data_IF_495478756757
#
_entry.id   IF_495478756757
#
_cell.length_a   1.000
_cell.length_b   1.000
_cell.length_c   1.000
_cell.angle_alpha   90.00
_cell.angle_beta   90.00
_cell.angle_gamma   90.00
#
_symmetry.space_group_name_H-M   'P 1'
#
loop_
_entity.id
_entity.type
_entity.pdbx_description
1 polymer ?
#
# COMPACT_ATOMS: atom_id res chain seq x y z
N UNK A 1 -42.17 23.14 16.00
CA UNK A 1 -40.78 22.64 15.91
C UNK A 1 -40.60 20.94 15.09
N UNK A 2 -40.41 20.67 13.84
CA UNK A 2 -39.61 19.44 13.34
C UNK A 2 -38.88 19.00 14.56
N UNK A 3 -38.67 18.03 15.30
CA UNK A 3 -37.41 17.35 15.36
C UNK A 3 -36.46 17.06 13.89
N UNK A 4 -35.29 17.66 14.47
CA UNK A 4 -34.05 17.63 13.17
C UNK A 4 -33.75 16.31 13.56
N UNK A 5 -33.71 15.06 13.10
CA UNK A 5 -34.09 13.93 12.90
C UNK A 5 -32.06 13.89 12.26
N UNK A 6 -31.43 13.96 13.38
CA UNK A 6 -29.98 13.51 12.88
C UNK A 6 -29.87 12.76 11.84
N UNK A 7 -29.69 13.26 10.67
CA UNK A 7 -29.46 12.04 9.26
C UNK A 7 -28.40 11.68 9.42
N UNK A 8 -28.82 10.54 8.97
CA UNK A 8 -27.52 9.20 9.25
C UNK A 8 -27.46 8.78 8.19
N UNK A 9 -26.35 8.12 7.61
CA UNK A 9 -26.05 7.64 5.98
C UNK A 9 -25.26 6.40 6.50
N UNK A 10 -25.89 5.22 6.17
CA UNK A 10 -25.40 3.70 6.43
C UNK A 10 -25.33 3.23 5.22
N UNK A 11 -25.65 3.75 4.03
CA UNK A 11 -25.56 2.93 2.71
C UNK A 11 -24.62 2.08 2.07
N UNK A 12 -23.49 2.45 2.22
CA UNK A 12 -22.21 1.67 2.18
C UNK A 12 -22.11 0.26 2.86
N UNK A 13 -22.47 0.34 3.78
CA UNK A 13 -22.79 -0.98 5.14
C UNK A 13 -23.02 -2.27 3.78
N UNK A 14 -24.50 -1.78 2.96
CA UNK A 14 -25.43 -2.77 2.33
C UNK A 14 -25.14 -2.73 0.78
N UNK A 15 -23.92 -1.52 0.60
CA UNK A 15 -23.72 -2.01 -0.98
C UNK A 15 -22.83 -3.25 -1.03
N UNK A 16 -23.02 -3.66 -2.37
CA UNK A 16 -22.12 -4.82 -2.93
C UNK A 16 -20.51 -4.52 -3.07
N UNK A 17 -19.83 -5.60 -2.20
CA UNK A 17 -18.46 -5.47 -2.49
C UNK A 17 -18.10 -5.02 -4.10
N UNK A 18 -17.07 -4.10 -3.68
CA UNK A 18 -16.22 -4.42 -5.65
C UNK A 18 -15.94 -5.35 -5.56
N UNK A 19 -15.91 -6.01 -7.19
CA UNK A 19 -15.51 -7.22 -7.35
C UNK A 19 -13.83 -6.40 -7.56
N UNK A 20 -12.91 -7.86 -7.44
CA UNK A 20 -11.16 -7.65 -7.92
C UNK A 20 -11.00 -7.45 -9.12
N UNK A 21 -9.87 -6.45 -9.62
CA UNK A 21 -9.29 -6.21 -10.69
C UNK A 21 -8.62 -7.54 -11.19
N UNK A 22 -8.39 -8.21 -12.46
CA UNK A 22 -8.06 -9.01 -12.77
C UNK A 22 -6.82 -9.08 -12.90
N UNK A 23 -5.82 -10.23 -13.54
CA UNK A 23 -4.64 -9.87 -14.21
C UNK A 23 -4.39 -9.57 -15.31
N UNK A 24 -5.55 -10.05 -16.29
CA UNK A 24 -5.88 -9.80 -17.59
C UNK A 24 -5.32 -7.83 -17.70
N UNK A 25 -6.70 -7.25 -16.71
CA UNK A 25 -7.48 -6.09 -16.54
C UNK A 25 -6.12 -5.06 -15.94
N UNK A 26 -5.31 -5.85 -15.42
CA UNK A 26 -4.68 -5.10 -14.14
C UNK A 26 -3.08 -4.88 -15.54
N UNK A 27 -2.80 -5.77 -16.37
CA UNK A 27 -1.77 -5.53 -16.99
C UNK A 27 -2.10 -4.56 -18.15
N UNK A 28 -3.48 -4.53 -18.87
CA UNK A 28 -4.21 -3.86 -19.69
C UNK A 28 -3.56 -2.39 -19.36
N UNK A 29 -4.29 -2.30 -18.20
CA UNK A 29 -4.23 -0.79 -17.38
C UNK A 29 -3.02 -0.48 -17.31
N UNK A 30 -1.77 -1.22 -17.11
CA UNK A 30 -0.41 -0.80 -16.92
C UNK A 30 0.14 -0.94 -17.69
N UNK A 31 -0.18 -1.39 -19.23
CA UNK A 31 0.67 -1.55 -20.11
C UNK A 31 -0.07 0.38 -20.71
N UNK A 32 -1.26 0.53 -20.63
CA UNK A 32 -1.88 1.92 -21.42
C UNK A 32 -1.16 3.66 -20.68
N UNK A 33 -1.10 3.18 -19.03
CA UNK A 33 -0.83 4.25 -18.07
C UNK A 33 0.95 3.84 -18.69
N UNK A 34 1.87 3.03 -18.97
CA UNK A 34 2.79 3.26 -19.47
C UNK A 34 3.43 3.93 -20.62
N UNK A 35 2.52 3.49 -21.49
CA UNK A 35 2.64 4.29 -23.36
C UNK A 35 2.53 5.58 -23.27
N UNK A 36 1.80 6.07 -22.27
CA UNK A 36 1.64 7.46 -21.81
C UNK A 36 2.25 8.30 -21.22
N UNK A 37 3.52 7.63 -20.63
CA UNK A 37 4.62 8.14 -19.65
C UNK A 37 5.47 8.37 -20.50
N UNK A 38 5.86 9.62 -20.74
CA UNK A 38 7.05 10.11 -21.38
C UNK A 38 8.47 9.88 -20.78
N UNK A 39 8.48 10.56 -19.56
CA UNK A 39 9.59 10.45 -18.10
C UNK A 39 9.16 10.21 -17.19
N UNK A 40 10.14 9.51 -16.69
CA UNK A 40 10.23 9.70 -14.69
C UNK A 40 11.24 10.33 -13.94
N UNK A 41 11.21 11.41 -13.59
CA UNK A 41 12.36 11.93 -12.57
C UNK A 41 12.31 11.51 -11.66
N UNK A 42 13.07 11.12 -11.13
CA UNK A 42 12.71 10.43 -9.46
C UNK A 42 13.97 11.13 -8.13
N UNK A 43 13.32 11.40 -7.28
CA UNK A 43 14.21 12.28 -6.50
C UNK A 43 13.65 11.91 -5.08
N UNK A 44 14.88 11.82 -4.19
CA UNK A 44 15.13 11.78 -2.60
C UNK A 44 15.48 12.63 -1.36
N UNK A 45 14.70 12.55 -0.44
CA UNK A 45 15.15 13.34 0.41
C UNK A 45 16.67 13.14 0.94
N UNK A 46 17.86 13.81 1.13
CA UNK A 46 19.03 13.67 1.69
C UNK A 46 19.33 15.49 2.85
N UNK A 47 19.15 15.16 3.73
CA UNK A 47 19.49 16.25 4.43
C UNK A 47 18.53 16.91 4.44
N UNK A 48 18.40 18.29 3.58
CA UNK A 48 17.83 19.49 3.54
C UNK A 48 17.45 19.31 1.99
N UNK A 49 17.99 19.06 1.18
CA UNK A 49 17.58 18.58 -0.12
C UNK A 49 17.63 17.42 -0.69
N UNK A 50 16.51 17.65 -2.14
CA UNK A 50 16.21 16.60 -3.00
C UNK A 50 17.16 16.25 -3.88
N UNK A 51 17.70 15.00 -3.88
CA UNK A 51 19.00 14.71 -4.73
C UNK A 51 18.17 13.99 -5.89
N UNK A 52 18.69 13.63 -7.04
CA UNK A 52 18.68 12.43 -7.67
C UNK A 52 18.67 10.86 -7.43
N UNK A 53 17.94 10.19 -7.45
CA UNK A 53 17.58 8.85 -7.03
C UNK A 53 18.57 8.14 -7.85
N UNK A 54 19.24 7.11 -7.63
CA UNK A 54 19.93 5.87 -8.61
C UNK A 54 18.83 5.30 -9.07
N UNK A 55 19.07 4.68 -10.65
CA UNK A 55 18.21 4.20 -11.03
C UNK A 55 17.90 2.76 -11.13
N UNK A 56 18.50 1.90 -10.15
CA UNK A 56 19.41 0.82 -9.49
C UNK A 56 17.85 0.96 -8.11
N UNK A 57 18.02 1.75 -7.42
CA UNK A 57 16.79 1.93 -6.30
C UNK A 57 15.37 2.57 -7.02
N UNK A 58 15.36 2.28 -7.98
CA UNK A 58 14.06 3.06 -8.00
C UNK A 58 13.04 1.88 -8.06
N UNK A 59 12.14 2.27 -7.37
CA UNK A 59 11.01 0.93 -6.68
C UNK A 59 11.33 0.10 -5.18
N UNK A 60 12.21 0.87 -4.74
CA UNK A 60 12.87 0.38 -3.38
C UNK A 60 12.48 1.94 -2.74
N UNK A 61 11.44 1.76 -1.84
CA UNK A 61 11.41 2.91 -0.59
C UNK A 61 11.98 2.46 0.50
N UNK A 62 11.81 3.72 1.58
CA UNK A 62 12.12 3.51 3.22
C UNK A 62 11.53 4.18 3.34
N UNK A 63 10.90 3.46 4.40
CA UNK A 63 9.36 4.32 5.30
C UNK A 63 10.05 5.45 6.50
N UNK A 64 10.98 5.63 6.36
CA UNK A 64 11.59 7.14 7.47
C UNK A 64 11.71 8.49 5.98
N UNK A 65 11.87 7.50 4.83
CA UNK A 65 12.42 9.06 3.68
C UNK A 65 11.02 9.63 3.44
N UNK A 66 11.47 10.42 2.33
CA UNK A 66 10.47 11.03 0.87
C UNK A 66 10.89 11.51 0.05
N UNK A 67 10.27 11.31 -1.03
CA UNK A 67 10.85 11.35 -2.68
C UNK A 67 10.04 11.67 -3.61
N UNK A 68 9.79 12.41 -4.24
CA UNK A 68 9.79 12.90 -5.46
C UNK A 68 9.62 12.07 -6.65
N UNK A 69 8.68 12.29 -7.32
CA UNK A 69 8.73 12.06 -9.02
C UNK A 69 7.70 12.61 -9.70
N UNK A 70 8.49 13.24 -10.51
CA UNK A 70 8.20 13.59 -11.65
C UNK A 70 8.43 13.29 -13.12
N UNK A 71 6.68 13.19 -13.20
CA UNK A 71 6.42 12.34 -14.42
C UNK A 71 5.73 13.30 -15.57
N UNK A 72 6.11 13.16 -16.50
CA UNK A 72 5.55 13.67 -18.28
C UNK A 72 4.72 12.81 -18.12
N UNK A 73 3.20 12.78 -19.20
CA UNK A 73 3.03 11.79 -19.44
C UNK A 73 2.02 12.69 -21.41
N UNK A 74 2.23 12.07 -21.90
CA UNK A 74 1.48 12.63 -23.03
C UNK A 74 0.11 12.43 -23.20
N UNK A 75 -0.42 13.40 -23.63
CA UNK A 75 -2.05 13.84 -23.86
C UNK A 75 -2.01 13.65 -25.18
N UNK A 76 -3.09 13.00 -25.50
CA UNK A 76 -3.67 13.41 -27.26
C UNK A 76 -4.41 14.89 -27.27
N UNK A 77 -4.00 15.62 -27.64
CA UNK A 77 -4.87 17.15 -28.23
C UNK A 77 -6.06 16.70 -29.05
N UNK A 78 -6.98 16.84 -28.22
CA UNK A 78 -8.61 17.04 -28.49
C UNK A 78 -8.91 17.42 -30.14
N UNK A 79 -8.97 17.29 -31.31
CA UNK A 79 -9.83 18.28 -31.96
C UNK A 79 -11.21 19.03 -31.40
N UNK A 80 -11.29 19.72 -31.79
CA UNK A 80 -12.55 20.60 -31.26
C UNK A 80 -14.07 19.74 -32.38
N UNK A 81 -14.59 19.43 -31.82
CA UNK A 81 -15.95 18.76 -32.32
C UNK A 81 -16.64 19.52 -33.26
N UNK A 82 -16.46 21.00 -33.36
CA UNK A 82 -16.99 21.75 -34.48
C UNK A 82 -15.99 22.48 -35.71
N UNK A 83 -14.61 21.71 -35.78
CA UNK A 83 -14.05 21.91 -36.60
C UNK A 83 -14.53 21.53 -37.84
N UNK A 84 -14.86 22.18 -39.04
CA UNK A 84 -15.42 22.22 -40.23
C UNK A 84 -14.22 21.82 -40.96
N UNK A 85 -14.68 20.95 -41.56
CA UNK A 85 -13.90 20.14 -42.87
C UNK A 85 -13.08 21.30 -44.15
N UNK A 86 -12.04 21.77 -43.32
CA UNK A 86 -11.52 22.79 -44.46
C UNK A 86 -11.44 24.40 -43.99
N UNK A 87 -11.90 24.49 -42.96
CA UNK A 87 -10.84 25.84 -41.96
C UNK A 87 -9.78 25.37 -41.49
N UNK A 88 -8.76 26.49 -42.05
CA UNK A 88 -7.15 26.61 -41.69
C UNK A 88 -6.33 25.22 -40.61
N UNK A 89 -5.70 24.33 -40.68
CA UNK A 89 -4.93 23.96 -40.21
C UNK A 89 -3.39 24.70 -39.49
N UNK A 90 -4.14 25.55 -38.74
CA UNK A 90 -3.36 26.18 -37.58
C UNK A 90 -2.62 25.30 -37.14
N UNK A 91 -1.37 25.28 -36.83
CA UNK A 91 -0.56 24.49 -36.58
C UNK A 91 -0.60 23.98 -34.66
N UNK A 92 -1.99 23.36 -34.59
CA UNK A 92 -2.19 22.45 -33.37
C UNK A 92 -1.06 21.86 -33.37
N UNK A 93 -0.43 21.71 -31.64
CA UNK A 93 1.02 21.23 -31.51
C UNK A 93 1.01 20.12 -31.65
N UNK A 94 1.28 19.05 -32.25
CA UNK A 94 0.81 17.77 -32.74
C UNK A 94 0.54 16.82 -31.25
N UNK A 95 1.19 17.51 -30.22
CA UNK A 95 1.23 16.76 -29.03
C UNK A 95 1.28 17.77 -27.76
N UNK A 96 0.54 17.18 -26.59
CA UNK A 96 0.08 17.99 -25.39
C UNK A 96 0.63 17.22 -24.50
N UNK A 97 0.91 17.39 -23.26
CA UNK A 97 1.60 16.88 -22.27
C UNK A 97 0.80 17.42 -20.98
N UNK A 98 0.98 16.41 -19.57
CA UNK A 98 0.48 16.81 -18.54
C UNK A 98 1.84 16.51 -17.68
N UNK A 99 2.24 17.09 -16.43
CA UNK A 99 3.42 16.70 -15.64
C UNK A 99 2.39 16.67 -14.18
N UNK A 100 2.82 15.51 -14.00
CA UNK A 100 2.17 14.96 -12.36
C UNK A 100 3.68 14.69 -12.03
N UNK A 101 3.60 15.65 -10.90
CA UNK A 101 4.30 15.08 -9.29
C UNK A 101 3.91 14.55 -8.15
N UNK A 102 4.64 13.44 -8.06
CA UNK A 102 3.95 12.58 -7.17
C UNK A 102 5.20 12.69 -5.59
N UNK A 103 4.45 13.13 -4.54
CA UNK A 103 5.17 12.89 -3.17
C UNK A 103 5.13 12.08 -2.50
N UNK A 104 5.78 10.62 -2.67
CA UNK A 104 5.66 10.22 -1.35
C UNK A 104 6.24 10.46 0.07
N UNK A 105 5.49 10.14 0.98
CA UNK A 105 5.77 10.23 2.08
C UNK A 105 6.22 8.83 3.06
N UNK A 106 6.73 7.96 3.54
CA UNK A 106 7.22 7.38 4.34
C UNK A 106 6.31 7.39 6.03
N UNK A 107 6.06 6.35 6.24
CA UNK A 107 4.76 6.30 7.43
C UNK A 107 5.61 7.06 8.51
N UNK A 108 7.07 6.71 8.66
CA UNK A 108 7.90 7.25 9.82
C UNK A 108 8.24 8.65 9.81
N UNK A 109 7.87 9.05 7.92
CA UNK A 109 9.07 10.07 7.71
C UNK A 109 8.40 11.64 8.10
N UNK A 110 8.91 12.44 8.29
CA UNK A 110 9.28 13.34 9.13
C UNK A 110 8.10 14.76 8.13
N UNK A 111 6.67 15.60 8.53
CA UNK A 111 6.33 16.54 7.69
C UNK A 111 7.37 17.30 7.19
N UNK A 112 8.23 17.92 7.95
CA UNK A 112 9.74 18.25 7.37
C UNK A 112 10.12 18.44 6.06
N UNK A 113 10.03 17.09 5.27
CA UNK A 113 10.28 16.80 4.25
C UNK A 113 9.05 17.25 2.89
N UNK A 114 7.94 17.62 3.17
CA UNK A 114 6.85 17.95 2.62
C UNK A 114 7.06 19.17 2.28
N UNK A 115 7.41 20.30 3.06
CA UNK A 115 7.84 21.72 3.20
C UNK A 115 8.71 21.86 2.53
N UNK A 116 9.88 21.13 2.81
CA UNK A 116 11.16 21.15 2.11
C UNK A 116 10.70 21.05 0.75
N UNK A 117 10.14 20.11 0.42
CA UNK A 117 9.36 20.06 -1.39
C UNK A 117 8.74 21.43 -1.63
N UNK A 118 7.55 21.88 -0.95
CA UNK A 118 6.91 22.75 -1.17
C UNK A 118 7.81 24.45 -1.66
N UNK A 119 8.71 24.44 -0.53
CA UNK A 119 9.52 25.79 -0.41
C UNK A 119 10.97 25.36 -1.25
N UNK A 120 10.95 24.25 -2.10
CA UNK A 120 12.06 24.13 -2.82
C UNK A 120 11.81 23.88 -4.51
N UNK A 121 11.63 22.13 -4.49
CA UNK A 121 11.46 22.24 -5.97
C UNK A 121 9.77 22.59 -6.51
N UNK A 122 8.89 22.64 -5.83
CA UNK A 122 7.69 22.86 -6.18
C UNK A 122 7.72 24.27 -7.08
N UNK A 123 7.91 25.02 -6.36
CA UNK A 123 8.29 26.49 -6.84
C UNK A 123 8.64 26.60 -8.40
N UNK A 124 10.07 25.57 -8.67
CA UNK A 124 11.12 25.49 -9.72
C UNK A 124 9.48 24.75 -10.62
N UNK A 125 8.99 23.67 -10.65
CA UNK A 125 8.13 22.96 -11.49
C UNK A 125 7.37 23.47 -11.67
N UNK A 126 6.38 24.70 -10.91
CA UNK A 126 5.45 25.31 -11.10
C UNK A 126 6.17 26.51 -12.03
N UNK A 127 6.87 27.07 -11.86
CA UNK A 127 7.94 28.21 -13.17
C UNK A 127 7.83 27.52 -14.40
N UNK A 128 8.18 25.88 -14.31
CA UNK A 128 8.70 25.43 -15.62
C UNK A 128 7.29 24.96 -16.51
N UNK A 129 6.13 24.13 -15.88
CA UNK A 129 5.18 23.39 -16.06
C UNK A 129 4.04 24.36 -16.30
N UNK A 130 3.76 25.88 -15.22
CA UNK A 130 2.71 26.70 -15.34
C UNK A 130 1.48 25.75 -14.57
N UNK A 131 0.34 25.47 -15.42
CA UNK A 131 -1.14 25.21 -15.32
C UNK A 131 -0.66 23.56 -16.08
N UNK A 132 -0.02 23.38 -16.57
CA UNK A 132 0.35 21.47 -16.61
C UNK A 132 0.67 21.23 -15.74
N UNK A 133 1.15 21.45 -14.67
CA UNK A 133 1.63 20.85 -13.41
C UNK A 133 0.14 20.06 -12.32
N UNK A 134 0.60 19.06 -12.18
CA UNK A 134 -0.29 18.43 -10.95
C UNK A 134 0.31 18.41 -9.96
N UNK A 135 0.25 18.46 -8.74
CA UNK A 135 1.19 17.91 -7.35
C UNK A 135 -0.02 17.00 -6.34
N UNK A 136 0.14 15.76 -6.66
CA UNK A 136 -0.06 14.59 -5.84
C UNK A 136 0.95 13.82 -4.48
N UNK A 137 0.39 14.72 -3.42
CA UNK A 137 0.89 14.07 -2.15
C UNK A 137 0.50 13.24 -2.01
N UNK A 138 1.14 11.31 -1.57
CA UNK A 138 0.82 10.36 -1.30
C UNK A 138 1.40 9.76 -0.03
N UNK A 139 0.42 9.00 0.97
CA UNK A 139 1.54 8.38 2.05
C UNK A 139 1.54 7.22 1.42
N UNK A 140 2.53 6.75 2.06
CA UNK A 140 2.64 4.95 2.32
C UNK A 140 1.76 4.25 2.24
N UNK A 141 1.47 2.90 1.19
CA UNK A 141 -0.04 2.44 0.96
C UNK A 141 -1.10 2.74 1.00
N UNK A 142 -0.72 4.74 1.00
CA UNK A 142 -2.33 5.00 0.05
C UNK A 142 -1.75 5.58 -1.48
N UNK A 143 -1.34 5.06 -2.33
CA UNK A 143 -0.91 5.36 -3.18
C UNK A 143 -1.72 5.00 -4.65
N UNK A 144 -1.86 5.72 -5.46
CA UNK A 144 -2.95 5.24 -6.54
C UNK A 144 -2.20 4.22 -7.34
N UNK A 145 -3.18 3.56 -7.80
CA UNK A 145 -3.29 2.51 -9.09
C UNK A 145 -2.18 3.56 -10.48
N UNK A 146 -2.09 4.33 -10.59
CA UNK A 146 -1.57 4.95 -11.80
C UNK A 146 0.37 5.23 -11.53
N UNK A 147 0.20 6.14 -10.21
CA UNK A 147 1.59 6.01 -9.94
C UNK A 147 2.50 4.33 -9.58
N UNK A 148 1.39 3.43 -9.20
CA UNK A 148 1.94 2.06 -9.17
C UNK A 148 2.17 1.21 -10.03
N UNK A 149 1.65 1.55 -10.97
CA UNK A 149 1.63 0.91 -12.62
C UNK A 149 2.94 0.94 -12.78
N UNK A 150 3.93 2.31 -12.25
CA UNK A 150 4.75 2.58 -13.19
C UNK A 150 6.17 1.44 -12.63
N UNK A 151 5.87 0.97 -11.54
CA UNK A 151 6.64 0.06 -10.72
C UNK A 151 6.76 -1.49 -12.00
N UNK A 152 5.30 -1.67 -12.09
CA UNK A 152 5.34 -2.91 -13.15
C UNK A 152 5.46 -4.27 -11.36
N UNK A 153 4.35 -4.09 -10.85
CA UNK A 153 4.26 -4.40 -9.45
C UNK A 153 5.84 -5.19 -8.19
N UNK A 154 6.61 -3.90 -8.74
CA UNK A 154 8.24 -3.98 -8.06
C UNK A 154 8.11 -2.96 -7.09
N UNK A 155 7.23 -2.65 -6.16
CA UNK A 155 7.16 -1.86 -5.06
C UNK A 155 7.55 -2.11 -3.97
N UNK A 156 8.77 -1.97 -3.23
CA UNK A 156 9.43 -2.33 -2.31
C UNK A 156 9.02 -0.99 -1.28
N UNK A 157 8.81 -1.64 -0.15
CA UNK A 157 8.91 -1.00 0.89
C UNK A 157 9.91 -0.91 2.40
N UNK A 158 11.10 -0.73 2.28
CA UNK A 158 11.94 -1.03 3.47
C UNK A 158 11.51 -0.18 5.15
N UNK A 159 12.10 -0.85 5.86
CA UNK A 159 11.76 -0.38 6.90
C UNK A 159 13.35 1.06 7.61
N UNK A 160 12.82 1.70 8.22
CA UNK A 160 14.25 2.66 8.45
C UNK A 160 14.38 3.56 7.31
N UNK A 161 15.86 4.02 7.42
CA UNK A 161 16.43 5.24 6.68
C UNK A 161 17.27 4.63 5.34
N UNK A 162 17.01 5.06 3.98
CA UNK A 162 17.62 4.59 2.98
C UNK A 162 19.39 4.82 3.36
N UNK A 163 19.93 4.27 3.77
CA UNK A 163 21.50 3.92 2.87
C UNK A 163 22.48 4.75 2.60
N UNK A 164 23.09 5.92 2.78
CA UNK A 164 24.12 6.70 2.00
C UNK A 164 25.42 5.66 1.43
N UNK A 165 25.61 5.74 -0.14
CA UNK A 165 26.56 5.27 -0.24
C UNK A 165 28.29 5.36 0.65
N UNK A 166 28.24 6.43 1.42
CA UNK A 166 29.26 6.70 2.22
C UNK A 166 29.05 6.30 3.89
N UNK A 167 27.89 5.56 3.87
CA UNK A 167 27.72 5.68 5.24
C UNK A 167 28.68 4.33 5.74
N UNK A 168 28.77 4.34 6.94
CA UNK A 168 29.26 3.14 7.68
C UNK A 168 28.93 1.91 7.41
N UNK A 169 29.56 0.73 7.23
CA UNK A 169 29.50 -0.79 6.99
C UNK A 169 28.68 -1.33 8.65
N UNK A 170 27.38 -1.01 8.05
CA UNK A 170 26.81 -1.87 9.71
C UNK A 170 26.54 -3.36 9.32
N UNK A 171 26.40 -4.29 10.22
CA UNK A 171 26.01 -5.84 10.39
C UNK A 171 25.13 -5.77 10.12
N UNK A 172 24.79 -6.58 8.56
CA UNK A 172 23.94 -6.61 7.87
C UNK A 172 22.96 -7.74 9.11
N UNK A 173 21.48 -7.33 9.04
CA UNK A 173 20.19 -8.00 10.04
C UNK A 173 19.39 -8.47 9.05
N UNK A 174 18.99 -9.84 9.59
CA UNK A 174 17.71 -10.45 9.08
C UNK A 174 16.54 -9.08 8.14
N UNK A 175 16.35 -9.36 7.42
CA UNK A 175 15.13 -8.91 7.05
C UNK A 175 14.30 -9.80 5.91
N UNK A 176 13.12 -9.56 6.41
CA UNK A 176 11.59 -10.14 6.24
C UNK A 176 10.43 -9.36 5.34
N UNK A 177 10.46 -10.20 3.75
CA UNK A 177 9.45 -8.92 3.46
C UNK A 177 8.25 -9.91 3.34
N UNK A 178 7.31 -9.11 3.05
CA UNK A 178 5.72 -10.19 2.32
C UNK A 178 4.98 -9.58 1.73
N UNK A 179 5.34 -10.18 0.09
CA UNK A 179 4.62 -9.53 -1.23
C UNK A 179 3.12 -10.25 -1.29
N UNK A 180 2.23 -9.09 -1.10
CA UNK A 180 1.28 -8.90 -1.42
C UNK A 180 0.35 -7.96 -2.65
N UNK A 181 -0.79 -8.61 -3.02
CA UNK A 181 -1.73 -7.48 -3.58
C UNK A 181 -3.57 -7.59 -2.66
N UNK A 182 -3.46 -6.24 -2.58
CA UNK A 182 -5.06 -5.83 -2.08
C UNK A 182 -5.86 -5.37 -3.17
N UNK A 183 -7.26 -6.49 -3.67
CA UNK A 183 -8.14 -5.40 -4.71
C UNK A 183 -7.58 -5.49 -6.37
N UNK A 184 -6.78 -5.08 -5.91
CA UNK A 184 -5.63 -5.02 -7.56
C UNK A 184 -4.68 -5.59 -7.57
N UNK A 185 -3.50 -6.40 -8.97
CA UNK A 185 -2.43 -6.99 -9.04
C UNK A 185 -1.14 -5.55 -9.69
N UNK A 186 -1.80 -4.36 -9.22
CA UNK A 186 -0.89 -3.24 -9.73
C UNK A 186 -1.22 -2.60 -8.53
N UNK A 187 -1.40 -3.15 -7.25
CA UNK A 187 -1.32 -2.25 -6.01
C UNK A 187 -0.83 -3.84 -5.19
N UNK A 188 0.32 -4.20 -5.96
CA UNK A 188 1.04 -5.22 -5.45
C UNK A 188 2.28 -4.61 -4.60
N UNK A 189 2.40 -4.73 -3.66
CA UNK A 189 3.65 -4.22 -2.45
C UNK A 189 4.17 -5.78 -1.98
N UNK A 190 6.03 -5.20 -2.03
CA UNK A 190 6.91 -6.49 -1.01
C UNK A 190 7.21 -5.29 -0.01
N UNK A 191 6.53 -5.61 1.14
CA UNK A 191 6.93 -4.64 2.28
C UNK A 191 7.84 -5.48 3.44
N UNK A 192 8.86 -4.81 3.97
CA UNK A 192 9.40 -5.58 5.08
C UNK A 192 8.70 -5.44 6.65
N UNK A 193 8.77 -6.58 7.03
CA UNK A 193 8.27 -6.99 8.04
C UNK A 193 9.08 -7.57 9.04
N UNK A 194 8.87 -7.71 10.47
CA UNK A 194 9.38 -8.67 11.41
C UNK A 194 9.80 -9.72 11.06
N UNK A 195 10.93 -10.53 11.48
CA UNK A 195 11.08 -12.07 10.73
C UNK A 195 10.55 -12.96 11.86
N UNK A 196 9.62 -13.35 11.84
CA UNK A 196 8.46 -14.00 12.47
C UNK A 196 7.74 -15.32 11.73
N UNK A 197 8.13 -16.58 12.27
CA UNK A 197 7.42 -17.61 11.26
C UNK A 197 6.02 -17.58 11.05
N UNK A 198 5.32 -16.94 11.88
CA UNK A 198 4.16 -16.75 12.21
C UNK A 198 3.21 -15.63 11.03
N UNK A 199 4.11 -15.04 10.50
CA UNK A 199 3.42 -14.47 9.59
C UNK A 199 3.78 -15.05 8.05
N UNK A 200 4.18 -16.00 7.85
CA UNK A 200 4.39 -17.03 6.53
C UNK A 200 2.53 -17.21 6.81
N UNK A 201 2.45 -17.56 5.02
CA UNK A 201 0.96 -17.92 5.40
C UNK A 201 0.80 -18.37 3.32
N UNK A 202 0.34 -19.69 2.89
CA UNK A 202 0.63 -20.37 1.70
C UNK A 202 0.27 -19.51 1.08
N UNK A 203 -0.66 -18.31 0.91
CA UNK A 203 -1.44 -17.65 -0.18
C UNK A 203 -0.24 -16.60 -1.06
N UNK A 204 0.99 -16.45 0.00
CA UNK A 204 1.78 -15.87 -0.34
C UNK A 204 3.21 -15.52 -0.49
N UNK A 205 3.97 -14.59 -1.25
CA UNK A 205 5.49 -15.20 -1.16
C UNK A 205 5.95 -14.12 -0.56
N UNK A 206 6.93 -14.78 0.06
CA UNK A 206 7.98 -13.80 0.98
C UNK A 206 9.69 -14.12 0.53
N UNK A 207 9.78 -13.01 0.90
CA UNK A 207 11.87 -12.79 1.22
C UNK A 207 12.10 -12.77 2.33
N UNK A 208 13.14 -13.83 2.30
CA UNK A 208 14.03 -13.85 3.73
C UNK A 208 15.45 -13.37 3.34
N UNK A 209 16.09 -12.35 3.92
CA UNK A 209 17.73 -12.19 3.91
C UNK A 209 18.12 -12.48 5.21
N UNK A 210 18.88 -13.85 5.04
CA UNK A 210 19.86 -13.84 6.42
C UNK A 210 21.25 -13.61 6.30
N UNK A 211 21.73 -12.91 7.09
CA UNK A 211 23.15 -12.30 6.51
C UNK A 211 23.94 -13.71 7.37
N UNK A 212 25.34 -13.69 6.58
CA UNK A 212 26.87 -14.16 7.07
C UNK A 212 27.88 -13.87 7.64
N UNK A 213 28.21 -14.53 8.86
CA UNK A 213 29.46 -13.67 9.26
C UNK A 213 30.72 -13.79 8.55
N UNK A 214 30.63 -13.66 7.53
CA UNK A 214 31.95 -14.31 6.24
C UNK A 214 32.17 -13.12 5.75
N UNK A 215 33.26 -12.82 4.71
CA UNK A 215 34.05 -11.90 4.04
C UNK A 215 33.70 -12.10 3.00
N UNK A 216 33.38 -13.06 2.49
CA UNK A 216 33.53 -13.64 0.29
C UNK A 216 31.67 -13.43 0.34
N UNK A 217 30.69 -13.92 0.90
CA UNK A 217 29.32 -14.08 0.83
C UNK A 217 28.73 -13.30 2.01
N UNK A 218 27.60 -12.02 1.76
CA UNK A 218 27.29 -11.29 2.91
C UNK A 218 25.98 -12.38 3.58
N UNK A 219 25.74 -13.19 2.90
CA UNK A 219 24.40 -14.12 3.22
C UNK A 219 23.81 -14.95 2.61
N UNK A 220 22.63 -15.79 2.45
CA UNK A 220 21.56 -16.02 2.01
C UNK A 220 20.27 -15.27 1.62
N UNK A 221 19.73 -15.32 0.49
CA UNK A 221 18.51 -14.70 -0.01
C UNK A 221 17.42 -16.18 -0.25
N UNK A 222 16.49 -16.38 0.44
CA UNK A 222 14.93 -17.28 0.51
C UNK A 222 13.71 -16.14 -0.05
N UNK A 223 13.48 -17.10 -1.43
CA UNK A 223 12.46 -16.53 -1.96
C UNK A 223 10.88 -17.69 -1.28
N UNK A 224 10.76 -17.52 -0.59
CA UNK A 224 9.82 -18.99 0.09
C UNK A 224 8.60 -18.63 -0.95
N UNK A 225 7.70 -19.55 -1.76
CA UNK A 225 7.02 -19.86 -2.26
C UNK A 225 5.79 -20.47 -1.58
N UNK A 226 4.40 -19.56 -0.92
CA UNK A 226 3.49 -20.31 -0.58
C UNK A 226 2.78 -21.64 -1.83
N UNK A 227 2.47 -22.05 -0.75
CA UNK A 227 1.63 -23.52 -1.68
C UNK A 227 0.56 -23.31 -2.34
N UNK A 228 -0.48 -22.01 -2.39
CA UNK A 228 -1.54 -21.11 -2.44
C UNK A 228 -1.04 -20.03 -3.06
N UNK A 229 0.48 -19.66 -2.94
CA UNK A 229 0.80 -18.62 -3.88
C UNK A 229 0.47 -18.56 -5.39
N UNK A 230 -0.03 -17.00 -6.25
CA UNK A 230 -0.09 -17.55 -8.06
C UNK A 230 1.20 -17.11 -8.92
N UNK A 231 1.40 -17.86 -9.44
CA UNK A 231 3.00 -18.05 -10.36
C UNK A 231 3.34 -16.39 -10.27
N UNK A 232 2.74 -15.59 -11.40
CA UNK A 232 2.92 -14.39 -11.52
C UNK A 232 3.35 -14.11 -10.11
N UNK A 233 2.49 -13.68 -9.02
CA UNK A 233 3.48 -13.09 -7.63
C UNK A 233 5.17 -13.93 -7.20
N UNK A 234 4.98 -15.29 -7.50
CA UNK A 234 6.48 -15.73 -7.41
C UNK A 234 7.13 -15.13 -8.48
N UNK A 235 6.91 -14.92 -9.32
CA UNK A 235 8.29 -14.41 -10.78
C UNK A 235 8.79 -12.90 -10.23
N UNK A 236 7.67 -12.54 -9.60
CA UNK A 236 7.29 -11.29 -9.13
C UNK A 236 8.41 -11.26 -7.79
N UNK A 237 8.37 -11.77 -7.28
CA UNK A 237 9.36 -11.89 -5.79
C UNK A 237 10.63 -12.37 -6.21
N UNK A 238 11.05 -12.97 -7.08
CA UNK A 238 12.01 -13.63 -7.46
C UNK A 238 12.87 -12.54 -8.29
N UNK A 239 12.31 -11.37 -9.40
CA UNK A 239 12.65 -10.27 -9.76
C UNK A 239 13.21 -9.38 -9.01
N UNK A 240 12.32 -9.51 -7.54
CA UNK A 240 12.89 -8.71 -6.25
C UNK A 240 13.77 -9.10 -6.07
N UNK A 241 14.05 -10.64 -5.44
CA UNK A 241 15.10 -10.83 -4.55
C UNK A 241 16.70 -10.47 -5.58
N UNK A 242 16.34 -10.99 -6.95
CA UNK A 242 17.70 -10.82 -7.51
C UNK A 242 17.85 -9.01 -7.56
N UNK A 243 16.55 -7.95 -7.60
CA UNK A 243 17.08 -7.02 -8.07
C UNK A 243 18.01 -6.03 -6.83
N UNK A 244 17.51 -6.57 -5.57
CA UNK A 244 18.01 -6.57 -4.44
C UNK A 244 19.22 -7.05 -3.74
N UNK A 245 19.78 -8.13 -4.02
CA UNK A 245 20.47 -8.79 -3.30
C UNK A 245 21.53 -9.83 -4.23
N UNK A 246 21.34 -9.59 -5.80
CA UNK A 246 22.37 -10.64 -6.60
C UNK A 246 23.48 -10.70 -6.69
N UNK A 247 24.29 -8.87 -6.34
CA UNK A 247 25.94 -8.75 -6.30
C UNK A 247 26.58 -9.17 -5.16
N UNK A 248 25.61 -9.77 -4.02
CA UNK A 248 26.73 -10.04 -2.91
C UNK A 248 26.05 -10.75 -1.89
N UNK A 249 24.59 -11.35 -2.28
CA UNK A 249 23.77 -13.13 -1.54
C UNK A 249 23.66 -13.75 -2.94
N UNK A 250 23.83 -15.53 -2.49
CA UNK A 250 23.03 -16.48 -2.86
C UNK A 250 21.63 -16.31 -2.70
N UNK A 251 21.23 -16.55 -3.50
CA UNK A 251 19.31 -16.01 -3.99
C UNK A 251 18.93 -18.06 -4.04
N UNK A 252 18.02 -18.13 -3.39
CA UNK A 252 17.07 -19.56 -3.41
C UNK A 252 15.91 -19.24 -3.46
N UNK A 253 15.25 -20.38 -4.46
CA UNK A 253 13.62 -20.33 -4.24
C UNK A 253 13.31 -21.96 -3.20
N UNK A 254 12.40 -21.39 -3.11
CA UNK A 254 12.10 -22.54 -1.85
C UNK A 254 10.28 -22.38 -1.70
N UNK A 255 10.07 -24.14 -1.84
CA UNK A 255 8.45 -24.08 -1.87
C UNK A 255 7.69 -24.34 -0.44
N UNK A 256 6.81 -24.18 0.20
CA UNK A 256 6.41 -24.36 1.23
C UNK A 256 6.37 -26.11 1.59
N UNK A 257 7.17 -26.32 2.64
CA UNK A 257 7.18 -27.31 3.27
C UNK A 257 8.66 -27.59 3.09
N UNK A 258 9.49 -27.18 1.94
CA UNK A 258 10.65 -27.77 1.71
C UNK A 258 11.99 -26.86 2.40
N UNK A 259 11.39 -26.43 3.31
CA UNK A 259 12.29 -25.20 4.44
C UNK A 259 13.56 -25.72 5.25
N UNK A 260 15.10 -25.52 4.00
CA UNK A 260 16.33 -25.99 5.23
C UNK A 260 16.21 -25.74 6.90
N UNK A 261 16.52 -26.78 7.68
CA UNK A 261 16.39 -26.60 9.22
C UNK A 261 17.56 -25.59 9.57
N UNK A 262 18.18 -25.31 8.67
CA UNK A 262 19.90 -24.55 9.38
C UNK A 262 19.54 -22.88 9.18
N UNK A 263 19.29 -22.79 8.22
CA UNK A 263 19.47 -20.84 7.83
C UNK A 263 17.95 -20.27 8.07
N UNK A 264 16.95 -20.78 7.05
CA UNK A 264 16.03 -20.27 7.03
C UNK A 264 14.96 -20.03 8.53
N UNK A 265 15.14 -21.41 8.99
CA UNK A 265 14.08 -21.27 10.96
C UNK A 265 14.25 -19.99 11.59
N UNK A 266 15.98 -20.37 12.01
CA UNK A 266 16.97 -19.88 12.37
C UNK A 266 16.88 -18.18 12.25
N UNK A 267 16.90 -17.81 10.88
CA UNK A 267 17.11 -16.56 10.19
C UNK A 267 15.32 -16.02 10.59
N UNK A 268 14.24 -16.24 10.12
CA UNK A 268 13.35 -16.04 10.93
C UNK A 268 12.66 -16.10 11.99
N UNK A 269 13.51 -16.51 12.80
CA UNK A 269 13.22 -16.55 14.72
C UNK A 269 12.74 -17.57 15.11
N UNK A 270 12.50 -18.79 14.54
CA UNK A 270 12.43 -20.24 14.80
C UNK A 270 10.87 -20.50 13.71
N UNK A 271 10.81 -21.85 14.57
CA UNK A 271 9.33 -22.58 13.66
C UNK A 271 8.23 -21.89 14.67
N UNK A 272 7.13 -22.01 13.92
CA UNK A 272 5.94 -20.95 14.74
C UNK A 272 5.05 -21.61 13.97
N UNK A 273 3.45 -22.12 14.48
CA UNK A 273 2.76 -21.91 13.73
C UNK A 273 1.95 -20.78 13.03
N UNK A 274 1.63 -21.00 12.02
CA UNK A 274 0.84 -19.87 11.06
C UNK A 274 -0.28 -20.15 10.47
N UNK A 275 -0.80 -18.99 10.35
CA UNK A 275 -2.45 -19.24 9.31
C UNK A 275 -2.44 -20.23 8.02
N UNK A 276 -3.22 -21.05 7.27
CA UNK A 276 -2.80 -21.99 6.22
C UNK A 276 -4.48 -21.42 5.26
N UNK A 277 -4.66 -20.28 5.37
CA UNK A 277 -5.67 -19.61 4.44
C UNK A 277 -5.66 -18.57 4.17
N UNK A 278 -5.55 -17.97 3.74
CA UNK A 278 -6.46 -16.03 3.01
C UNK A 278 -7.55 -15.77 3.23
N UNK A 279 -8.72 -16.70 3.40
CA UNK A 279 -10.08 -16.51 3.14
C UNK A 279 -10.31 -14.31 3.04
N UNK A 280 -9.77 -14.23 4.25
CA UNK A 280 -10.32 -12.61 4.42
C UNK A 280 -9.94 -11.86 3.34
N UNK A 281 -8.88 -12.53 2.36
CA UNK A 281 -8.80 -11.44 1.48
C UNK A 281 -10.13 -11.43 0.47
N UNK A 282 -10.95 -12.07 -0.09
CA UNK A 282 -11.97 -12.54 -0.69
C UNK A 282 -13.09 -11.78 -0.09
N UNK A 283 -12.80 -11.29 1.39
CA UNK A 283 -14.58 -10.91 2.18
C UNK A 283 -13.99 -9.20 3.08
N UNK A 284 -12.62 -8.87 3.34
CA UNK A 284 -12.24 -8.27 4.10
C UNK A 284 -13.12 -6.98 3.56
N UNK A 285 -13.57 -5.97 4.27
CA UNK A 285 -14.50 -5.08 4.02
C UNK A 285 -14.01 -3.93 5.19
N UNK A 286 -13.29 -2.66 4.59
CA UNK A 286 -13.70 -1.39 6.14
C UNK A 286 -14.22 -0.54 5.65
N UNK A 287 -14.83 -0.05 7.03
CA UNK A 287 -16.13 1.11 6.41
C UNK A 287 -15.67 2.05 7.93
N UNK A 288 -15.44 3.29 7.14
CA UNK A 288 -15.56 4.63 8.71
C UNK A 288 -16.48 5.14 9.11
N UNK A 289 -17.02 5.02 10.76
CA UNK A 289 -17.46 5.78 11.18
C UNK A 289 -17.23 6.92 11.17
N UNK A 290 -18.01 8.26 10.99
CA UNK A 290 -17.72 9.47 11.38
C UNK A 290 -18.78 10.34 11.21
N UNK A 291 -18.58 10.99 12.03
CA UNK A 291 -19.88 12.57 11.41
C UNK A 291 -18.64 13.92 11.29
N UNK A 292 -18.03 13.87 10.54
CA UNK A 292 -17.30 14.80 9.97
C UNK A 292 -18.17 15.47 8.77
N UNK A 293 -19.02 15.07 8.56
CA UNK A 293 -20.26 15.69 7.11
C UNK A 293 -21.10 16.12 8.04
N UNK A 294 -20.72 16.31 9.42
CA UNK A 294 -22.25 17.13 10.45
C UNK A 294 -22.99 16.60 10.44
N UNK A 295 -23.14 15.37 10.22
CA UNK A 295 -23.80 13.76 10.51
C UNK A 295 -23.45 12.60 10.68
N UNK A 296 -23.93 11.53 11.14
CA UNK A 296 -23.06 10.61 11.48
C UNK A 296 -23.57 9.62 9.93
N UNK A 297 -22.34 9.15 9.30
CA UNK A 297 -22.32 8.60 8.37
C UNK A 297 -21.19 7.39 8.27
N UNK A 298 -21.53 6.49 7.43
CA UNK A 298 -20.54 5.08 6.99
C UNK A 298 -20.16 5.53 5.54
N UNK A 299 -18.62 5.71 5.70
CA UNK A 299 -18.56 5.27 4.40
C UNK A 299 -17.00 4.01 4.02
N UNK A 300 -17.18 3.29 2.87
CA UNK A 300 -16.56 2.42 2.35
C UNK A 300 -15.16 2.39 2.11
N UNK A 301 -14.34 1.96 2.58
CA UNK A 301 -12.34 2.23 2.06
C UNK A 301 -12.41 1.47 1.02
N UNK A 302 -11.31 1.56 0.30
CA UNK A 302 -11.15 0.88 -1.08
C UNK A 302 -10.62 -0.64 -0.61
N UNK A 303 -10.78 -1.25 -1.48
CA UNK A 303 -10.16 -3.04 -1.22
C UNK A 303 -8.73 -2.60 -0.65
N UNK A 304 -8.10 -1.79 -0.85
CA UNK A 304 -6.47 -1.63 -0.39
C UNK A 304 -6.30 -0.97 0.67
N UNK A 305 -7.10 -1.21 1.82
CA UNK A 305 -6.72 -0.27 2.64
C UNK A 305 -5.85 -0.80 3.36
N UNK A 306 -5.09 -0.08 4.39
CA UNK A 306 -4.08 -0.32 4.85
C UNK A 306 -4.07 0.37 6.47
N UNK A 307 -2.72 0.46 7.39
CA UNK A 307 -3.03 0.47 8.62
C UNK A 307 -3.11 2.08 9.27
N UNK A 308 -2.88 3.12 8.40
CA UNK A 308 -2.99 4.21 8.58
C UNK A 308 -4.41 4.62 8.46
N UNK A 309 -5.07 3.56 7.34
CA UNK A 309 -6.45 4.08 7.01
C UNK A 309 -7.86 4.08 8.62
N UNK A 310 -7.02 3.94 9.74
CA UNK A 310 -7.15 3.65 10.82
C UNK A 310 -7.19 4.96 11.66
N UNK A 311 -8.38 5.50 11.64
CA UNK A 311 -8.19 6.87 11.88
C UNK A 311 -8.63 6.94 13.78
N UNK A 312 -7.75 8.02 14.30
CA UNK A 312 -8.02 7.84 16.21
C UNK A 312 -9.19 8.43 16.25
N UNK A 313 -9.41 9.24 15.61
CA UNK A 313 -10.66 10.19 16.05
C UNK A 313 -11.95 9.88 15.68
N UNK A 314 -11.98 8.47 14.97
CA UNK A 314 -13.65 7.72 14.24
C UNK A 314 -13.24 5.93 14.95
N UNK A 315 -14.74 5.62 14.66
CA UNK A 315 -14.69 4.25 14.53
C UNK A 315 -14.79 3.48 13.48
N UNK A 316 -13.56 2.28 13.09
CA UNK A 316 -13.83 1.69 11.96
C UNK A 316 -14.55 0.46 12.48
N UNK A 317 -15.40 -0.16 11.48
CA UNK A 317 -15.92 -1.33 11.04
C UNK A 317 -15.24 -2.55 10.08
N UNK A 318 -14.09 -3.70 10.83
CA UNK A 318 -13.71 -4.40 9.34
C UNK A 318 -14.84 -5.54 9.67
N UNK A 319 -15.19 -6.13 8.56
CA UNK A 319 -15.88 -7.21 8.02
C UNK A 319 -14.68 -8.36 7.58
N UNK A 320 -14.32 -9.53 8.30
CA UNK A 320 -13.43 -10.38 7.25
C UNK A 320 -13.91 -11.61 6.89
N UNK A 321 -15.13 -11.49 6.82
CA UNK A 321 -15.75 -12.92 6.35
C UNK A 321 -16.12 -14.03 7.26
N UNK A 322 -15.75 -13.80 8.93
CA UNK A 322 -15.85 -14.66 9.45
C UNK A 322 -16.56 -13.74 10.85
N UNK A 323 -15.87 -12.50 11.37
CA UNK A 323 -15.73 -11.61 12.69
C UNK A 323 -15.95 -10.56 11.90
N UNK A 324 -16.78 -9.78 12.44
CA UNK A 324 -17.10 -7.72 11.80
C UNK A 324 -16.20 -7.47 13.88
N UNK A 325 -15.39 -6.61 12.95
CA UNK A 325 -14.15 -6.11 14.28
C UNK A 325 -14.91 -4.49 14.56
N UNK A 326 -15.76 -3.87 15.04
CA UNK A 326 -15.71 -2.96 15.71
C UNK A 326 -13.87 -2.13 16.28
N UNK A 327 -13.34 -1.35 15.38
CA UNK A 327 -11.94 -0.91 15.83
C UNK A 327 -12.28 0.59 16.78
N UNK A 328 -12.16 0.67 17.29
CA UNK A 328 -12.40 2.16 18.78
C UNK A 328 -10.77 3.18 18.49
N UNK A 329 -11.08 4.12 17.77
CA UNK A 329 -9.67 5.19 18.14
C UNK A 329 -10.10 5.98 19.47
N UNK A 330 -8.81 6.32 19.38
CA UNK A 330 -8.93 6.74 21.15
C UNK A 330 -9.47 8.44 21.44
N UNK A 331 -9.38 8.42 20.21
CA UNK A 331 -10.24 10.29 20.33
C UNK A 331 -11.87 10.36 19.76
N UNK A 332 -12.51 9.04 19.93
CA UNK A 332 -13.51 9.10 19.25
C UNK A 332 -14.72 9.48 20.34
N UNK A 333 -15.89 10.17 19.65
CA UNK A 333 -17.47 10.21 20.82
C UNK A 333 -17.69 9.09 21.27
N UNK A 334 -18.41 9.23 22.40
CA UNK A 334 -19.53 8.22 22.76
C UNK A 334 -21.05 7.98 21.65
N UNK A 335 -20.84 9.01 21.23
CA UNK A 335 -22.29 9.16 20.14
C UNK A 335 -21.78 8.10 19.23
N UNK A 336 -20.70 8.66 18.72
CA UNK A 336 -19.80 7.61 17.41
C UNK A 336 -19.78 6.27 17.75
N UNK A 337 -19.21 6.18 19.03
CA UNK A 337 -19.05 4.65 19.71
C UNK A 337 -20.67 4.20 19.67
N UNK A 338 -21.61 4.56 19.98
CA UNK A 338 -22.75 3.91 20.29
C UNK A 338 -23.77 3.48 18.60
N UNK A 339 -22.97 4.92 18.14
CA UNK A 339 -23.73 4.81 16.61
C UNK A 339 -23.62 3.54 15.74
N UNK A 340 -21.87 3.67 16.03
CA UNK A 340 -21.11 2.57 14.96
C UNK A 340 -21.54 1.11 15.43
N UNK A 341 -21.56 0.61 16.80
CA UNK A 341 -22.17 -0.21 17.30
C UNK A 341 -23.34 -1.11 17.07
N UNK A 342 -24.63 -0.02 16.81
CA UNK A 342 -25.30 -0.39 16.10
C UNK A 342 -25.64 -0.28 14.95
N UNK A 343 -24.66 0.15 13.81
CA UNK A 343 -24.39 -0.17 12.55
C UNK A 343 -24.36 -1.24 12.55
N UNK A 344 -23.25 -2.05 12.96
CA UNK A 344 -22.19 -3.04 13.05
C UNK A 344 -23.22 -3.93 13.23
N UNK A 345 -24.26 -3.99 14.18
CA UNK A 345 -25.63 -5.31 14.55
C UNK A 345 -26.87 -5.04 13.48
N UNK A 346 -26.88 -4.14 12.60
CA UNK A 346 -27.44 -3.58 12.09
C UNK A 346 -26.99 -4.57 10.56
N UNK A 347 -25.67 -4.41 10.03
CA UNK A 347 -24.65 -5.37 9.28
C UNK A 347 -25.14 -6.68 9.50
N UNK A 348 -24.99 -7.51 10.66
CA UNK A 348 -24.09 -8.43 10.46
C UNK A 348 -25.77 -9.08 10.76
N UNK A 349 -26.64 -8.37 11.58
CA UNK A 349 -28.10 -8.95 10.82
C UNK A 349 -28.45 -9.08 8.92
N UNK A 350 -28.49 -7.97 8.57
CA UNK A 350 -28.51 -8.18 7.09
C UNK A 350 -27.30 -9.04 6.64
N UNK A 351 -26.19 -9.30 6.55
CA UNK A 351 -25.62 -10.21 6.61
C UNK A 351 -25.88 -12.18 6.78
N UNK A 352 -26.81 -12.02 7.94
CA UNK A 352 -27.39 -13.22 8.72
C UNK A 352 -28.29 -13.58 7.54
N UNK A 353 -29.26 -12.64 6.64
CA UNK A 353 -30.19 -12.71 6.13
C UNK A 353 -30.01 -13.21 4.52
N UNK A 354 -29.08 -12.74 4.22
CA UNK A 354 -28.20 -12.77 2.72
C UNK A 354 -27.00 -13.86 2.98
N UNK A 355 -26.18 -14.49 4.09
CA UNK A 355 -25.14 -15.35 4.01
C UNK A 355 -25.79 -16.01 5.29
N UNK A 356 -26.48 -16.62 5.46
CA UNK A 356 -27.04 -17.39 6.87
C UNK A 356 -26.27 -18.61 7.04
N UNK A 357 -25.47 -19.51 6.06
CA UNK A 357 -24.48 -20.04 6.24
C UNK A 357 -23.25 -19.41 6.50
N UNK A 358 -22.86 -18.40 6.65
CA UNK A 358 -21.85 -17.73 7.36
C UNK A 358 -22.14 -16.37 8.19
N UNK A 359 -22.23 -17.16 9.37
CA UNK A 359 -22.35 -16.19 10.46
C UNK A 359 -21.20 -15.43 10.83
N UNK A 360 -21.68 -14.11 11.10
CA UNK A 360 -20.31 -13.50 11.49
C UNK A 360 -20.89 -12.84 13.30
N UNK A 361 -19.17 -13.12 13.81
CA UNK A 361 -19.16 -12.60 14.95
C UNK A 361 -18.52 -11.60 15.41
N UNK A 362 -19.64 -10.42 16.16
CA UNK A 362 -19.40 -9.21 16.76
C UNK A 362 -17.84 -8.60 17.77
N UNK A 363 -16.77 -8.38 17.50
CA UNK A 363 -15.66 -8.35 18.02
C UNK A 363 -15.41 -7.07 18.06
N UNK A 364 -14.42 -6.77 19.42
CA UNK A 364 -13.90 -5.29 19.58
C UNK A 364 -12.39 -5.47 19.61
N UNK A 365 -11.87 -4.44 18.63
CA UNK A 365 -10.66 -4.07 18.26
C UNK A 365 -9.95 -2.96 18.78
N UNK A 366 -9.26 -3.06 20.61
CA UNK A 366 -8.47 -1.76 21.04
C UNK A 366 -7.68 -1.61 20.70
N UNK A 367 -7.30 -0.23 20.09
CA UNK A 367 -5.78 -0.01 19.37
C UNK A 367 -4.97 0.03 20.70
N UNK A 368 -3.67 -0.56 20.32
CA UNK A 368 -2.74 -1.32 20.87
C UNK A 368 -2.55 -2.69 21.34
N UNK A 369 -3.87 -3.03 21.09
CA UNK A 369 -4.72 -4.33 21.73
C UNK A 369 -5.01 -5.25 20.78
N UNK A 370 -4.66 -5.19 19.24
CA UNK A 370 -5.62 -5.98 18.53
C UNK A 370 -4.73 -7.23 18.09
N UNK A 371 -5.97 -8.21 17.86
CA UNK A 371 -6.09 -9.79 17.75
C UNK A 371 -5.42 -9.69 16.41
N UNK A 372 -4.30 -10.63 16.18
CA UNK A 372 -4.28 -11.11 14.88
C UNK A 372 -4.93 -11.20 13.70
N UNK A 373 -6.22 -11.88 14.19
CA UNK A 373 -7.76 -11.58 13.63
C UNK A 373 -7.58 -10.21 12.64
N UNK A 374 -7.79 -9.56 13.36
CA UNK A 374 -7.70 -7.94 12.95
C UNK A 374 -6.28 -7.83 12.11
N UNK A 375 -5.58 -7.74 12.73
CA UNK A 375 -3.90 -7.08 11.97
C UNK A 375 -3.69 -8.31 10.57
N UNK A 376 -3.80 -9.15 10.58
CA UNK A 376 -3.98 -9.92 9.28
C UNK A 376 -4.36 -9.76 8.10
N UNK A 377 -5.68 -8.89 8.31
CA UNK A 377 -6.02 -8.18 7.00
C UNK A 377 -5.18 -7.01 6.85
N UNK A 378 -4.42 -6.05 7.23
CA UNK A 378 -3.81 -5.35 7.19
C UNK A 378 -2.22 -5.40 6.69
N UNK A 379 -1.83 -5.36 5.14
CA UNK A 379 -0.95 -5.31 4.69
C UNK A 379 0.52 -4.37 5.64
N UNK A 380 1.45 -5.55 6.38
CA UNK A 380 2.55 -4.54 6.61
C UNK A 380 2.38 -3.66 7.87
N UNK A 381 1.39 -4.88 8.35
CA UNK A 381 0.36 -4.27 9.95
C UNK A 381 2.08 -4.14 11.51
N UNK A 382 2.31 -2.88 11.86
CA UNK A 382 3.20 -2.51 12.67
C UNK A 382 3.07 -1.50 13.91
N UNK A 383 3.81 -1.03 14.29
CA UNK A 383 3.49 0.02 15.77
C UNK A 383 3.05 0.94 14.86
N UNK A 384 2.00 1.29 15.36
CA UNK A 384 1.30 2.90 15.21
C UNK A 384 2.11 3.61 15.02
N UNK A 385 2.23 5.04 14.02
CA UNK A 385 2.63 6.06 14.07
C UNK A 385 2.40 6.89 15.42
N UNK A 386 3.56 7.29 16.23
CA UNK A 386 3.60 8.58 17.29
C UNK A 386 3.30 9.83 16.82
N UNK A 387 2.76 10.65 16.48
CA UNK A 387 3.20 12.26 16.18
C UNK A 387 3.26 12.63 17.32
N UNK A 388 4.56 13.11 17.52
CA UNK A 388 5.04 13.93 18.76
C UNK A 388 3.95 15.13 18.72
N UNK A 389 3.27 15.62 19.79
CA UNK A 389 2.53 16.52 19.88
C UNK A 389 3.46 17.77 19.89
#
# INVERSE_FOLDING_TARGET
>A
MERDKMKTDLSALFMPRQPTMTMEEAESIMQEWNEDLDSMEAFVLEGKKFVRLPSEELGIFHNEDCYVFLCRYWVPVELPEDAEEGEEEEELPEEDFKCVVYFWQGRMASNMGWLTFTFSLQKKFESLFGDKLEVVRTHQQQENLKFLSHYKRMFVIRNGKRKLPNAPEEKPSTEFFHLRANGSPIATRCVQIQPCASFLNPRFCYILMVPFDSQDLKGVVYVWIGGLAEHEDAVVAEKIAYKMYQDNYTIQMISEGEEPENFFWVGIGGKKPYDKDANYMKYARLFRCSNEKGYFSVSEKCADFCQDDLADDDVMILDNGEQVFLWVGRKTSDVEIKLAFKSAQVYIQHLRNKQPDRPRKLLLAMKYKEHRKFTKCFHGWGKYKEVME
#
